data_IF_521201652292
#
_entry.id   IF_521201652292
#
_cell.length_a   1.000
_cell.length_b   1.000
_cell.length_c   1.000
_cell.angle_alpha   90.00
_cell.angle_beta   90.00
_cell.angle_gamma   90.00
#
_symmetry.space_group_name_H-M   'P 1'
#
loop_
_entity.id
_entity.type
_entity.pdbx_description
1 polymer ?
#
# COMPACT_ATOMS: atom_id res chain seq x y z
N UNK A 1 -16.51 18.44 -54.90
CA UNK A 1 -17.09 17.67 -54.39
C UNK A 1 -16.29 15.97 -53.98
N UNK A 2 -15.69 16.29 -52.79
CA UNK A 2 -14.78 15.44 -52.32
C UNK A 2 -15.55 14.51 -50.94
N UNK A 3 -15.85 13.61 -51.15
CA UNK A 3 -16.75 12.84 -49.63
C UNK A 3 -15.79 12.51 -48.78
N UNK A 4 -16.25 13.38 -47.49
CA UNK A 4 -15.07 12.98 -46.31
C UNK A 4 -15.58 11.44 -45.93
N UNK A 5 -14.72 10.77 -45.42
CA UNK A 5 -15.04 9.12 -44.87
C UNK A 5 -15.53 9.69 -43.26
N UNK A 6 -16.81 8.80 -43.87
CA UNK A 6 -17.30 9.10 -42.30
C UNK A 6 -16.58 8.54 -40.93
N UNK A 7 -16.35 9.13 -39.54
CA UNK A 7 -16.27 9.27 -39.05
C UNK A 7 -17.08 7.84 -38.21
N UNK A 8 -16.79 6.97 -37.47
CA UNK A 8 -17.17 5.72 -37.17
C UNK A 8 -17.47 6.11 -35.31
N UNK A 9 -18.44 6.36 -35.19
CA UNK A 9 -18.84 6.38 -33.60
C UNK A 9 -18.39 5.61 -32.69
N UNK A 10 -18.04 6.52 -31.91
CA UNK A 10 -17.71 5.65 -30.43
C UNK A 10 -18.64 4.96 -30.12
N UNK A 11 -17.93 3.60 -29.55
CA UNK A 11 -19.09 2.75 -28.65
C UNK A 11 -19.79 3.08 -28.22
N UNK A 12 -21.08 3.35 -28.14
CA UNK A 12 -22.55 3.79 -27.68
C UNK A 12 -22.74 2.40 -26.29
N UNK A 13 -22.05 2.85 -25.10
CA UNK A 13 -22.33 1.58 -23.96
C UNK A 13 -24.03 1.59 -24.21
N UNK A 14 -24.95 0.87 -24.60
CA UNK A 14 -26.31 0.64 -24.78
C UNK A 14 -26.13 -0.37 -23.03
N UNK A 15 -26.66 0.44 -22.21
CA UNK A 15 -27.14 -0.06 -21.12
C UNK A 15 -28.58 -1.00 -20.55
N UNK A 16 -28.62 -1.51 -21.61
CA UNK A 16 -30.14 -2.50 -22.11
C UNK A 16 -29.99 -3.62 -22.48
N UNK A 17 -28.14 -3.83 -23.10
CA UNK A 17 -28.09 -4.80 -23.74
C UNK A 17 -27.87 -6.23 -22.77
N UNK A 18 -29.21 -6.89 -22.71
CA UNK A 18 -28.76 -8.58 -21.69
C UNK A 18 -27.67 -8.65 -21.97
N UNK A 19 -26.62 -9.15 -20.89
CA UNK A 19 -25.47 -9.77 -21.26
C UNK A 19 -25.80 -11.14 -21.68
N UNK A 20 -25.51 -11.99 -22.51
CA UNK A 20 -26.05 -13.30 -22.95
C UNK A 20 -25.26 -14.14 -21.69
N UNK A 21 -26.54 -15.58 -21.20
CA UNK A 21 -26.26 -16.58 -20.33
C UNK A 21 -24.65 -17.19 -20.40
N UNK A 22 -24.22 -17.04 -21.79
CA UNK A 22 -22.85 -17.59 -22.16
C UNK A 22 -21.87 -16.69 -21.61
N UNK A 23 -21.67 -15.07 -21.75
CA UNK A 23 -20.94 -14.44 -20.96
C UNK A 23 -21.52 -13.96 -19.48
N UNK A 24 -22.02 -14.28 -19.11
CA UNK A 24 -21.97 -14.75 -17.49
C UNK A 24 -21.83 -15.86 -16.80
N UNK A 25 -22.02 -17.02 -17.32
CA UNK A 25 -20.82 -18.08 -17.42
C UNK A 25 -20.01 -17.74 -16.99
N UNK A 26 -19.13 -17.59 -18.17
CA UNK A 26 -17.63 -17.34 -18.55
C UNK A 26 -17.23 -16.24 -17.22
N UNK A 27 -18.18 -14.81 -17.05
CA UNK A 27 -17.80 -14.02 -16.37
C UNK A 27 -17.47 -14.52 -14.96
N UNK A 28 -18.70 -15.61 -14.08
CA UNK A 28 -18.71 -15.78 -13.13
C UNK A 28 -17.42 -17.08 -13.01
N UNK A 29 -17.23 -17.61 -13.74
CA UNK A 29 -16.47 -18.91 -13.54
C UNK A 29 -14.91 -18.15 -13.74
N UNK A 30 -14.79 -17.15 -14.20
CA UNK A 30 -13.17 -16.45 -14.09
C UNK A 30 -13.39 -15.98 -12.86
N UNK A 31 -14.61 -15.22 -12.51
CA UNK A 31 -14.70 -14.56 -11.10
C UNK A 31 -14.39 -15.85 -9.78
N UNK A 32 -14.64 -16.69 -9.91
CA UNK A 32 -14.47 -17.85 -9.50
C UNK A 32 -12.96 -18.52 -9.19
N UNK A 33 -12.62 -18.78 -10.32
CA UNK A 33 -11.13 -19.09 -10.20
C UNK A 33 -10.17 -18.26 -9.67
N UNK A 34 -10.18 -17.07 -10.17
CA UNK A 34 -9.75 -15.91 -9.46
C UNK A 34 -9.92 -15.39 -7.88
N UNK A 35 -11.02 -15.75 -7.29
CA UNK A 35 -11.00 -15.69 -6.22
C UNK A 35 -10.91 -16.93 -5.06
N UNK A 36 -10.62 -18.25 -6.23
CA UNK A 36 -10.14 -19.56 -5.42
C UNK A 36 -8.18 -19.06 -5.40
N UNK A 37 -7.67 -18.47 -6.39
CA UNK A 37 -6.44 -18.76 -6.03
C UNK A 37 -6.00 -17.41 -4.92
N UNK A 38 -7.08 -16.55 -4.63
CA UNK A 38 -6.57 -16.06 -3.58
C UNK A 38 -6.99 -16.32 -2.35
N UNK A 39 -8.20 -16.92 -2.25
CA UNK A 39 -8.93 -17.51 -1.21
C UNK A 39 -8.17 -18.65 -0.75
N UNK A 40 -7.92 -19.68 -1.65
CA UNK A 40 -7.09 -21.09 -1.20
C UNK A 40 -5.76 -20.79 -0.40
N UNK A 41 -5.22 -20.43 -0.71
CA UNK A 41 -3.20 -19.91 0.04
C UNK A 41 -4.01 -19.09 1.23
N UNK A 42 -4.91 -18.28 1.56
CA UNK A 42 -4.88 -17.59 3.07
C UNK A 42 -5.83 -18.83 3.80
N UNK A 43 -6.80 -19.36 3.09
CA UNK A 43 -7.57 -20.57 3.83
C UNK A 43 -6.28 -21.94 4.38
N UNK A 44 -5.53 -22.44 3.69
CA UNK A 44 -4.27 -23.09 3.92
C UNK A 44 -3.48 -22.08 5.25
N UNK A 45 -3.07 -21.34 4.83
CA UNK A 45 -2.27 -20.46 5.76
C UNK A 45 -2.85 -20.84 6.82
N UNK A 46 -4.45 -20.36 7.21
CA UNK A 46 -4.73 -20.36 8.37
C UNK A 46 -5.12 -21.95 8.91
N UNK A 47 -5.48 -22.39 8.21
CA UNK A 47 -5.41 -23.85 8.98
C UNK A 47 -4.35 -24.69 9.25
N UNK A 48 -3.00 -24.29 8.88
CA UNK A 48 -2.26 -24.47 8.69
C UNK A 48 -1.53 -24.28 10.43
N UNK A 49 -1.88 -23.03 10.54
CA UNK A 49 -1.63 -22.49 12.24
C UNK A 49 -2.08 -22.98 13.10
N UNK A 50 -3.50 -23.96 13.01
CA UNK A 50 -4.28 -24.92 13.87
C UNK A 50 -3.60 -26.00 13.59
N UNK A 51 -2.55 -26.78 12.80
CA UNK A 51 -1.97 -28.30 12.61
C UNK A 51 -0.82 -28.62 13.83
N UNK A 52 -0.86 -29.63 13.98
CA UNK A 52 0.86 -29.91 15.01
C UNK A 52 1.84 -29.51 13.42
N UNK A 53 2.94 -30.02 14.04
CA UNK A 53 4.00 -30.00 12.93
C UNK A 53 4.33 -31.30 12.27
N UNK A 54 3.88 -32.39 12.50
CA UNK A 54 4.24 -33.66 11.66
C UNK A 54 2.65 -33.80 11.04
N UNK A 55 1.39 -33.13 11.03
CA UNK A 55 0.26 -32.67 10.40
C UNK A 55 0.10 -32.09 9.31
N UNK A 56 1.13 -30.92 9.68
CA UNK A 56 1.29 -29.98 8.78
C UNK A 56 2.46 -30.78 7.89
N UNK A 57 3.28 -31.78 7.82
CA UNK A 57 4.12 -32.17 6.80
C UNK A 57 4.04 -33.41 5.96
N UNK A 58 2.92 -33.94 6.50
CA UNK A 58 2.40 -35.42 6.26
C UNK A 58 1.06 -34.90 5.13
N UNK A 59 0.20 -33.67 5.55
CA UNK A 59 -0.65 -33.24 4.74
C UNK A 59 -1.26 -31.45 5.22
N UNK A 60 -0.47 -31.08 3.96
CA UNK A 60 -0.29 -29.65 4.17
C UNK A 60 -1.72 -28.68 3.90
N UNK A 61 -2.40 -29.43 3.09
CA UNK A 61 -3.52 -29.02 2.37
C UNK A 61 -5.06 -29.31 2.99
N UNK A 62 -4.56 -30.28 3.67
CA UNK A 62 -6.05 -31.35 4.40
C UNK A 62 -6.86 -30.18 5.95
N UNK A 63 -8.09 -30.54 5.90
CA UNK A 63 -8.40 -29.82 7.68
C UNK A 63 -7.50 -30.58 8.52
N UNK A 64 -7.14 -29.67 9.60
CA UNK A 64 -6.24 -30.14 11.22
C UNK A 64 -6.53 -31.41 11.22
N UNK A 65 -6.25 -33.14 11.80
CA UNK A 65 -6.71 -33.53 12.60
C UNK A 65 -7.03 -33.57 13.83
N UNK A 66 -6.07 -32.62 15.10
CA UNK A 66 -6.31 -31.96 15.76
C UNK A 66 -6.28 -30.59 15.81
N UNK A 67 -7.17 -29.68 16.07
CA UNK A 67 -7.11 -28.47 16.46
C UNK A 67 -6.58 -28.06 17.51
N UNK A 68 -4.84 -27.66 17.02
CA UNK A 68 -4.02 -27.01 18.27
C UNK A 68 -4.11 -25.42 18.66
N UNK A 69 -5.41 -24.96 18.83
CA UNK A 69 -5.63 -23.79 19.53
C UNK A 69 -4.59 -22.88 20.53
N UNK A 70 -3.85 -23.56 21.06
CA UNK A 70 -2.94 -23.17 21.41
C UNK A 70 -1.49 -22.36 20.83
N UNK A 71 -1.72 -22.88 19.15
CA UNK A 71 -0.44 -21.63 18.43
C UNK A 71 -1.14 -20.46 18.39
N UNK A 72 -2.42 -20.31 18.14
CA UNK A 72 -2.87 -18.96 18.46
C UNK A 72 -2.96 -18.46 19.73
N UNK A 73 -3.08 -18.86 20.41
CA UNK A 73 -3.17 -18.52 21.96
C UNK A 73 -1.63 -17.98 22.60
N UNK A 74 -1.02 -19.04 22.47
CA UNK A 74 0.61 -18.43 22.65
C UNK A 74 0.79 -17.33 21.94
N UNK A 75 0.47 -17.51 20.73
CA UNK A 75 1.44 -16.03 19.93
C UNK A 75 0.21 -14.45 20.85
N UNK A 76 -1.38 -14.62 20.33
CA UNK A 76 -2.23 -13.67 21.06
C UNK A 76 -1.79 -12.74 22.71
N UNK A 77 -1.20 -13.67 23.42
CA UNK A 77 -1.24 -13.83 24.48
C UNK A 77 0.16 -13.04 24.85
N UNK A 78 1.36 -13.32 23.91
CA UNK A 78 2.99 -13.17 24.20
C UNK A 78 2.57 -11.38 24.17
N UNK A 79 3.50 -10.65 25.25
CA UNK A 79 3.99 -9.37 24.69
C UNK A 79 4.24 -9.16 23.97
N UNK A 80 5.22 -10.14 22.88
CA UNK A 80 6.57 -9.88 22.03
C UNK A 80 5.79 -9.82 20.54
N UNK A 81 4.20 -10.29 20.48
CA UNK A 81 3.46 -9.95 19.27
C UNK A 81 2.91 -8.62 19.55
N UNK A 82 2.30 -7.71 20.74
CA UNK A 82 1.54 -6.81 20.56
C UNK A 82 3.11 -5.76 20.60
N UNK A 83 4.24 -6.13 21.27
CA UNK A 83 5.24 -5.07 20.87
C UNK A 83 5.50 -4.90 19.08
N UNK A 84 5.48 -5.89 18.29
CA UNK A 84 5.64 -6.03 17.04
C UNK A 84 4.80 -5.14 16.31
N UNK A 85 3.30 -5.58 16.62
CA UNK A 85 2.35 -5.25 16.18
C UNK A 85 2.14 -3.43 16.25
N UNK A 86 2.99 -3.13 17.92
CA UNK A 86 2.70 -1.45 18.32
C UNK A 86 3.83 -1.20 17.17
N UNK A 87 4.87 -1.44 17.06
CA UNK A 87 5.98 -0.62 15.95
C UNK A 87 5.79 -0.74 15.01
N UNK A 88 5.25 -2.40 14.22
CA UNK A 88 4.75 -1.58 12.49
C UNK A 88 3.48 -0.90 12.51
N UNK A 89 2.68 -0.70 13.76
CA UNK A 89 1.79 0.54 13.12
C UNK A 89 2.83 1.64 13.55
N UNK A 90 3.41 1.87 14.34
CA UNK A 90 4.14 3.69 14.81
C UNK A 90 4.45 3.78 13.47
N UNK A 91 5.89 3.09 12.83
CA UNK A 91 6.39 2.69 11.83
C UNK A 91 5.37 3.24 10.27
N UNK A 92 4.21 2.36 10.31
CA UNK A 92 3.21 2.58 8.93
C UNK A 92 2.88 3.97 8.92
N UNK A 93 2.29 4.30 10.58
CA UNK A 93 1.80 5.75 10.52
C UNK A 93 2.21 6.85 10.27
N UNK A 94 4.23 6.71 10.84
CA UNK A 94 4.67 7.82 10.55
C UNK A 94 5.08 7.72 9.16
N UNK A 95 5.20 6.83 8.26
CA UNK A 95 5.72 6.80 6.78
C UNK A 95 4.58 7.44 6.00
N UNK A 96 2.79 6.34 6.46
CA UNK A 96 1.98 7.27 5.95
C UNK A 96 2.13 9.00 5.99
N UNK A 97 1.79 9.37 7.50
CA UNK A 97 2.30 10.94 7.34
C UNK A 97 2.28 11.61 6.60
N UNK A 98 4.18 11.36 6.60
CA UNK A 98 4.82 11.73 5.84
C UNK A 98 4.71 11.89 4.81
N UNK A 99 4.75 10.39 3.95
CA UNK A 99 4.19 10.63 2.66
C UNK A 99 3.42 11.76 1.92
N UNK A 100 2.10 11.29 2.86
CA UNK A 100 0.83 12.02 2.34
C UNK A 100 1.28 13.61 2.81
N UNK A 101 2.29 14.13 3.54
CA UNK A 101 2.51 15.62 3.87
C UNK A 101 3.13 15.87 2.84
N UNK A 102 4.57 15.79 2.39
CA UNK A 102 5.39 15.71 1.84
C UNK A 102 4.93 15.32 0.23
N UNK A 103 3.98 14.29 -0.20
CA UNK A 103 3.84 14.11 -1.39
C UNK A 103 2.55 14.95 -2.33
N UNK A 104 2.00 15.14 -1.01
CA UNK A 104 1.00 16.43 -1.20
C UNK A 104 0.93 17.82 -1.38
N UNK A 105 2.11 18.10 -0.74
CA UNK A 105 2.73 19.64 -0.91
C UNK A 105 3.54 19.85 -2.03
N UNK A 106 4.19 18.45 -2.39
CA UNK A 106 5.31 18.63 -3.38
C UNK A 106 4.29 18.38 -4.86
N UNK A 107 3.34 17.79 -5.07
CA UNK A 107 2.45 17.66 -5.81
C UNK A 107 1.95 18.91 -6.19
N UNK A 108 1.11 19.61 -5.33
CA UNK A 108 0.51 20.72 -5.60
C UNK A 108 1.73 21.84 -6.10
N UNK A 109 2.74 21.92 -5.67
CA UNK A 109 3.60 22.74 -6.61
C UNK A 109 4.08 22.45 -7.51
N UNK A 110 3.81 21.41 -8.71
CA UNK A 110 4.36 20.72 -9.48
C UNK A 110 2.73 20.60 -10.19
N UNK A 111 1.74 21.08 -9.96
CA UNK A 111 0.10 21.24 -10.37
C UNK A 111 -0.29 22.62 -10.95
N UNK A 112 0.26 23.64 -9.67
CA UNK A 112 -0.58 24.78 -9.98
C UNK A 112 0.77 25.85 -9.84
N UNK A 113 2.11 25.47 -9.94
CA UNK A 113 3.14 26.86 -9.23
C UNK A 113 4.09 26.10 -10.47
N UNK A 114 4.24 27.82 -11.57
CA UNK A 114 5.16 27.63 -12.71
C UNK A 114 6.76 28.47 -12.16
N UNK A 115 7.22 27.32 -12.31
CA UNK A 115 8.86 27.61 -11.38
C UNK A 115 9.88 27.19 -12.86
N UNK A 116 11.19 27.85 -12.56
CA UNK A 116 12.11 27.21 -13.75
C UNK A 116 12.48 25.81 -13.36
N UNK A 117 12.89 24.71 -14.16
CA UNK A 117 13.22 23.24 -13.65
C UNK A 117 12.15 22.68 -13.47
N UNK A 118 10.65 23.17 -12.99
CA UNK A 118 9.78 22.13 -13.26
C UNK A 118 9.63 21.12 -13.34
N UNK A 119 9.54 21.07 -14.87
CA UNK A 119 9.73 19.72 -15.54
C UNK A 119 11.00 18.49 -15.37
N UNK A 120 12.07 19.22 -15.07
CA UNK A 120 13.13 18.49 -14.92
C UNK A 120 13.10 17.78 -13.50
N UNK A 121 12.51 19.00 -12.19
CA UNK A 121 12.53 17.94 -11.07
C UNK A 121 11.35 17.02 -10.80
N UNK A 122 10.04 17.29 -11.30
CA UNK A 122 9.16 16.21 -11.68
C UNK A 122 9.76 14.86 -12.31
N UNK A 123 10.52 14.88 -13.54
CA UNK A 123 10.98 13.65 -13.93
C UNK A 123 11.80 12.99 -13.21
N UNK A 124 12.54 13.59 -11.92
CA UNK A 124 13.38 12.85 -11.47
C UNK A 124 12.71 12.65 -10.42
N UNK A 125 11.67 12.82 -9.75
CA UNK A 125 11.41 12.26 -8.64
C UNK A 125 10.28 10.53 -9.60
N UNK A 126 10.09 10.89 -10.79
CA UNK A 126 9.17 9.76 -11.67
C UNK A 126 10.60 8.66 -11.71
N UNK A 127 11.44 9.09 -11.85
CA UNK A 127 12.62 8.19 -12.66
C UNK A 127 13.05 7.41 -11.26
N UNK A 128 13.07 7.96 -10.28
CA UNK A 128 12.59 7.07 -9.12
C UNK A 128 11.77 5.75 -8.84
N UNK A 129 10.90 5.73 -9.71
CA UNK A 129 9.93 4.79 -9.44
C UNK A 129 9.77 3.17 -10.38
N UNK A 130 11.30 3.54 -11.08
CA UNK A 130 12.13 2.85 -11.89
C UNK A 130 12.96 1.96 -11.37
N UNK A 131 13.60 2.97 -10.34
CA UNK A 131 14.47 2.53 -9.34
C UNK A 131 14.56 1.12 -8.46
N UNK A 132 15.06 -0.40 -8.70
CA UNK A 132 14.98 -1.24 -8.22
C UNK A 132 15.45 -0.89 -6.62
N UNK A 133 14.19 -0.86 -5.65
CA UNK A 133 14.71 -0.30 -4.14
C UNK A 133 15.52 -1.28 -3.54
N UNK A 134 15.59 -2.37 -4.08
CA UNK A 134 17.31 -3.72 -3.66
C UNK A 134 17.85 -3.10 -3.91
N UNK A 135 18.52 -3.07 -4.94
CA UNK A 135 19.98 -1.85 -5.45
C UNK A 135 20.36 -0.70 -4.73
N UNK A 136 19.14 0.26 -4.54
CA UNK A 136 19.68 1.11 -3.57
C UNK A 136 19.95 0.79 -2.19
N UNK A 137 20.02 -0.79 -1.57
CA UNK A 137 19.69 -1.21 -0.19
C UNK A 137 21.54 -0.69 0.38
N UNK A 138 22.63 -1.13 0.07
CA UNK A 138 23.82 -0.81 0.24
C UNK A 138 24.21 0.59 0.56
N UNK A 139 23.97 1.55 -0.27
CA UNK A 139 24.13 2.85 -0.42
C UNK A 139 23.29 3.65 0.56
N UNK A 140 22.14 3.05 1.02
CA UNK A 140 20.88 3.39 1.64
C UNK A 140 21.68 3.54 3.22
N UNK A 141 21.74 2.22 3.33
CA UNK A 141 22.54 1.56 4.76
C UNK A 141 23.81 2.40 4.96
N UNK A 142 24.82 2.87 4.35
CA UNK A 142 25.64 3.93 4.47
C UNK A 142 25.22 4.91 4.92
N UNK A 143 24.38 5.68 4.35
CA UNK A 143 23.66 7.03 4.60
C UNK A 143 22.81 7.16 5.92
N UNK A 144 22.39 6.15 6.28
CA UNK A 144 21.46 6.02 7.32
C UNK A 144 22.46 5.79 8.21
N UNK A 145 23.49 4.94 8.29
CA UNK A 145 24.48 4.73 9.66
C UNK A 145 25.69 6.29 10.09
N UNK A 146 25.38 7.07 8.34
CA UNK A 146 26.51 8.19 8.59
C UNK A 146 25.51 9.03 9.20
N UNK A 147 24.52 9.07 8.98
CA UNK A 147 23.25 10.36 9.77
C UNK A 147 23.18 9.78 11.18
N UNK A 148 23.73 8.71 11.59
CA UNK A 148 23.11 7.99 12.89
C UNK A 148 22.17 7.66 13.19
N UNK A 149 21.88 7.12 11.84
CA UNK A 149 19.90 6.94 12.52
C UNK A 149 19.65 5.08 12.10
N UNK A 150 20.71 4.60 12.64
CA UNK A 150 20.62 3.01 12.55
C UNK A 150 20.20 2.30 13.75
N UNK A 151 19.20 1.57 14.13
CA UNK A 151 18.62 1.24 14.52
C UNK A 151 17.65 2.15 15.53
N UNK A 152 16.71 2.78 14.57
CA UNK A 152 15.95 4.11 15.13
C UNK A 152 14.94 3.40 13.96
N UNK A 153 13.47 4.20 14.45
CA UNK A 153 12.37 4.14 13.77
C UNK A 153 12.80 4.77 12.52
N UNK A 154 13.67 6.44 12.51
CA UNK A 154 13.64 7.18 11.54
C UNK A 154 14.43 6.61 10.34
N UNK A 155 15.41 5.44 10.67
CA UNK A 155 16.22 4.34 9.55
C UNK A 155 15.60 4.11 8.46
N UNK A 156 14.17 4.07 9.12
CA UNK A 156 12.92 2.80 8.44
C UNK A 156 11.83 3.82 7.56
N UNK A 157 11.79 4.90 8.28
CA UNK A 157 10.34 5.67 8.28
C UNK A 157 11.29 6.24 6.76
N UNK A 158 12.01 6.81 7.02
CA UNK A 158 12.86 7.97 6.08
C UNK A 158 12.88 7.01 4.47
N UNK A 159 13.45 6.30 4.45
CA UNK A 159 13.72 5.47 3.17
C UNK A 159 12.53 5.02 2.77
N UNK A 160 11.55 4.62 3.82
CA UNK A 160 10.43 4.24 2.83
C UNK A 160 9.57 5.78 2.06
N UNK A 161 9.20 6.93 2.93
CA UNK A 161 8.84 7.80 2.57
C UNK A 161 9.62 8.20 1.10
N UNK A 162 11.16 8.24 0.93
CA UNK A 162 11.26 8.74 0.29
C UNK A 162 11.21 7.67 -1.70
N UNK A 163 11.15 6.31 -0.95
CA UNK A 163 10.90 5.48 -1.88
C UNK A 163 8.94 5.94 -2.80
N UNK A 164 8.36 5.81 -1.52
CA UNK A 164 6.96 6.43 -1.91
C UNK A 164 6.77 8.24 -2.80
N UNK A 165 7.62 8.95 -2.62
CA UNK A 165 7.33 9.93 -2.79
C UNK A 165 7.31 9.91 -4.43
N UNK A 166 7.74 9.41 -5.36
CA UNK A 166 7.81 9.02 -6.92
C UNK A 166 6.07 9.07 -6.99
N UNK A 167 5.53 8.11 -6.84
CA UNK A 167 3.89 7.32 -6.66
C UNK A 167 2.87 8.13 -5.87
N UNK A 168 3.30 8.94 -5.18
CA UNK A 168 2.47 9.85 -4.44
C UNK A 168 2.79 11.19 -5.06
N UNK A 169 3.20 11.68 -5.26
CA UNK A 169 3.65 12.96 -6.33
C UNK A 169 2.75 12.42 -7.70
N UNK A 170 3.02 11.35 -8.39
CA UNK A 170 2.32 11.33 -9.41
C UNK A 170 0.70 11.22 -9.31
N UNK A 171 0.73 10.72 -8.66
CA UNK A 171 -1.48 10.93 -8.11
C UNK A 171 -1.74 11.65 -7.82
N UNK A 172 -1.31 12.32 -6.64
CA UNK A 172 -1.72 13.72 -5.93
C UNK A 172 -1.98 14.91 -6.67
N UNK A 173 -0.38 15.07 -8.24
CA UNK A 173 -0.23 15.87 -9.11
C UNK A 173 -1.60 15.63 -10.15
N UNK A 174 -1.70 14.26 -10.77
CA UNK A 174 -2.62 14.09 -11.55
C UNK A 174 -4.50 14.14 -11.00
N UNK A 175 -4.65 14.29 -9.43
CA UNK A 175 -5.64 14.86 -9.33
C UNK A 175 -6.20 16.07 -9.18
N UNK A 176 -4.79 16.93 -8.00
CA UNK A 176 -4.90 18.86 -8.84
C UNK A 176 -5.04 18.94 -9.83
N UNK A 177 -4.72 18.16 -10.78
CA UNK A 177 -4.52 19.32 -12.34
C UNK A 177 -5.75 19.00 -12.80
N UNK A 178 -7.02 18.04 -12.24
CA UNK A 178 -8.63 17.50 -12.68
C UNK A 178 -9.49 18.73 -11.67
N UNK A 179 -8.41 19.17 -10.61
CA UNK A 179 -9.68 20.57 -10.10
C UNK A 179 -10.14 21.44 -10.79
N UNK A 180 -11.49 21.85 -11.15
CA UNK A 180 -11.82 23.05 -11.71
C UNK A 180 -11.06 24.57 -11.52
N UNK A 181 -10.91 25.25 -12.48
CA UNK A 181 -9.75 26.10 -12.25
C UNK A 181 -10.34 27.24 -11.29
N UNK A 182 -11.74 27.30 -11.50
CA UNK A 182 -12.13 28.36 -11.17
C UNK A 182 -12.50 28.39 -9.90
N UNK A 183 -12.35 27.58 -9.18
CA UNK A 183 -12.14 27.44 -7.72
C UNK A 183 -10.80 28.17 -7.25
N UNK A 184 -9.41 28.01 -8.17
CA UNK A 184 -8.51 28.69 -7.91
C UNK A 184 -8.37 30.17 -8.09
N UNK A 185 -9.45 30.73 -9.23
CA UNK A 185 -9.55 31.71 -9.56
C UNK A 185 -10.41 32.71 -8.54
N UNK A 186 -11.31 31.79 -8.15
CA UNK A 186 -12.20 32.34 -7.33
C UNK A 186 -11.83 32.55 -5.44
N UNK A 187 -10.69 31.68 -5.37
CA UNK A 187 -9.67 31.69 -4.11
C UNK A 187 -8.57 33.01 -4.27
N UNK A 188 -8.38 33.46 -5.41
CA UNK A 188 -7.12 34.79 -5.72
C UNK A 188 -8.14 35.50 -5.49
N UNK A 189 -9.57 35.67 -6.21
CA UNK A 189 -10.16 36.87 -6.01
C UNK A 189 -10.38 37.48 -5.01
N UNK A 190 -10.34 36.36 -3.56
CA UNK A 190 -11.10 36.27 -2.18
C UNK A 190 -9.41 36.42 -1.27
N UNK A 191 -8.41 37.04 -2.41
CA UNK A 191 -7.22 37.30 -1.39
C UNK A 191 -6.85 36.13 -1.02
N UNK A 192 -6.80 34.72 -1.41
CA UNK A 192 -5.69 33.80 -0.55
C UNK A 192 -4.80 33.06 -1.63
N UNK A 193 -3.92 33.60 -1.22
CA UNK A 193 -2.41 32.48 -1.30
C UNK A 193 -2.48 31.15 -1.84
N UNK A 194 -1.34 30.70 -2.64
CA UNK A 194 -0.67 29.19 -2.91
C UNK A 194 -1.47 28.06 -1.56
N UNK A 195 -0.75 28.62 -0.71
CA UNK A 195 -0.30 27.59 0.76
C UNK A 195 -1.86 28.15 1.45
N UNK A 196 -3.13 29.09 1.18
CA UNK A 196 -3.98 28.81 1.79
C UNK A 196 -5.34 27.65 0.70
N UNK A 197 -4.93 28.18 -0.16
CA UNK A 197 -5.83 27.39 -1.04
C UNK A 197 -5.26 26.10 -1.30
N UNK A 198 -3.89 25.29 -0.55
CA UNK A 198 -3.75 24.01 -0.75
C UNK A 198 -4.22 23.47 0.57
N UNK A 199 -4.36 24.49 1.84
CA UNK A 199 -4.78 23.59 3.41
C UNK A 199 -6.26 23.91 3.01
N UNK A 200 -6.94 24.69 2.93
CA UNK A 200 -8.21 25.03 2.95
C UNK A 200 -9.44 24.55 1.40
N UNK A 201 -8.42 24.78 0.58
CA UNK A 201 -9.37 24.29 -0.55
C UNK A 201 -9.01 22.55 -1.42
N UNK A 202 -7.70 22.68 -1.76
CA UNK A 202 -6.87 21.84 -2.43
C UNK A 202 -7.23 20.40 -1.72
N UNK A 203 -6.98 20.13 -0.27
CA UNK A 203 -6.24 19.26 0.39
C UNK A 203 -7.59 18.79 0.67
N UNK A 204 -8.60 19.46 1.61
CA UNK A 204 -10.26 19.20 1.98
C UNK A 204 -10.89 18.16 0.50
N UNK A 205 -10.64 19.06 -0.70
CA UNK A 205 -11.46 18.30 -1.71
C UNK A 205 -11.06 17.07 -2.47
N UNK A 206 -9.37 16.68 -1.82
CA UNK A 206 -8.69 15.71 -2.30
C UNK A 206 -8.76 14.22 -1.50
N UNK A 207 -9.52 14.54 -0.17
CA UNK A 207 -9.77 12.80 0.54
C UNK A 207 -10.48 12.02 -0.26
N UNK A 208 -10.71 11.98 -1.30
CA UNK A 208 -10.61 10.49 -2.29
C UNK A 208 -9.19 9.98 -2.39
N UNK A 209 -8.23 10.47 -3.33
CA UNK A 209 -7.10 10.86 -2.98
C UNK A 209 -5.69 10.43 -2.43
N UNK A 210 -5.80 11.38 -1.12
CA UNK A 210 -5.33 11.28 0.37
C UNK A 210 -5.32 9.44 0.65
N UNK A 211 -6.68 8.97 0.85
CA UNK A 211 -7.15 7.63 1.03
C UNK A 211 -6.45 6.96 0.54
N UNK A 212 -6.38 7.22 -1.15
CA UNK A 212 -5.73 5.89 -1.94
C UNK A 212 -4.55 6.29 -1.67
N UNK A 213 -3.61 7.33 -1.56
CA UNK A 213 -1.92 7.21 -1.20
C UNK A 213 -1.71 6.66 0.02
N UNK A 214 -2.62 6.96 0.93
CA UNK A 214 -2.60 6.52 2.45
C UNK A 214 -2.61 5.13 2.48
N UNK A 215 -3.49 4.46 2.04
CA UNK A 215 -3.54 2.91 2.09
C UNK A 215 -2.21 2.67 0.91
N UNK A 216 -1.74 2.93 0.13
CA UNK A 216 -0.78 2.75 -0.71
C UNK A 216 0.94 2.30 0.15
N UNK A 217 0.80 3.85 0.63
CA UNK A 217 2.04 3.63 1.95
C UNK A 217 1.82 3.31 2.88
N UNK A 218 0.72 2.83 3.65
CA UNK A 218 0.51 2.15 5.00
C UNK A 218 0.56 0.47 4.18
N UNK A 219 0.13 -0.45 3.54
CA UNK A 219 0.30 -1.79 2.76
C UNK A 219 1.91 -1.83 3.01
N UNK A 220 2.25 -0.63 1.75
CA UNK A 220 4.11 -0.85 1.56
C UNK A 220 4.27 -0.92 2.75
N UNK A 221 4.25 0.11 3.75
CA UNK A 221 4.84 0.27 5.08
C UNK A 221 4.95 -0.95 6.08
N UNK A 222 3.59 -1.33 6.11
CA UNK A 222 3.40 -2.15 6.95
C UNK A 222 3.56 -4.14 6.62
N UNK A 223 4.09 -4.44 4.86
CA UNK A 223 4.66 -5.42 4.58
C UNK A 223 6.07 -5.42 4.18
N UNK A 224 6.99 -4.55 4.96
CA UNK A 224 7.92 -3.50 4.36
C UNK A 224 8.73 -4.97 5.34
N UNK A 225 9.99 -6.02 4.92
CA UNK A 225 10.68 -6.73 5.50
C UNK A 225 12.11 -5.96 5.62
N UNK A 226 12.47 -5.81 3.79
CA UNK A 226 13.92 -5.89 4.02
C UNK A 226 14.49 -4.55 4.55
N UNK A 227 14.09 -3.49 4.57
CA UNK A 227 14.42 -2.27 4.99
C UNK A 227 14.94 -2.91 6.75
N UNK A 228 13.58 -2.61 7.43
CA UNK A 228 13.85 -3.28 9.12
C UNK A 228 14.55 -4.12 9.21
N UNK A 229 15.06 -5.24 8.46
CA UNK A 229 15.63 -6.56 8.69
C UNK A 229 17.40 -5.37 8.78
N UNK A 230 17.86 -4.75 7.78
CA UNK A 230 19.59 -4.08 7.21
C UNK A 230 18.94 -3.03 8.51
N UNK A 231 18.42 -1.91 8.98
CA UNK A 231 17.84 -0.74 9.63
C UNK A 231 18.46 -1.23 10.68
N UNK A 232 17.39 -2.17 11.21
CA UNK A 232 16.99 -2.57 12.85
C UNK A 232 18.07 -3.42 13.69
N UNK A 233 18.65 -3.69 14.57
CA UNK A 233 18.82 -4.18 15.41
C UNK A 233 18.48 -4.87 16.82
N UNK A 234 17.81 -3.83 17.54
CA UNK A 234 16.87 -4.28 18.49
C UNK A 234 15.77 -4.95 18.20
N UNK A 235 15.71 -6.16 18.83
CA UNK A 235 14.81 -7.18 18.62
C UNK A 235 13.21 -5.94 19.62
N UNK A 236 13.61 -5.13 20.28
CA UNK A 236 12.45 -4.47 21.06
C UNK A 236 11.97 -3.29 19.34
N UNK A 237 12.18 -2.86 18.84
CA UNK A 237 12.24 -2.32 17.44
C UNK A 237 11.72 -2.69 16.60
N UNK A 238 11.47 -4.50 15.96
CA UNK A 238 11.34 -5.19 15.12
C UNK A 238 9.76 -4.90 14.73
N UNK A 239 9.39 -4.40 13.33
CA UNK A 239 7.58 -4.68 12.96
C UNK A 239 7.57 -6.02 13.01
N UNK A 240 6.21 -6.33 12.47
CA UNK A 240 5.73 -7.65 12.71
C UNK A 240 6.19 -8.86 11.48
N UNK A 241 7.19 -8.03 10.34
CA UNK A 241 7.34 -8.78 9.43
C UNK A 241 8.58 -9.90 9.81
N UNK A 242 9.32 -9.31 10.98
CA UNK A 242 10.41 -9.66 10.88
C UNK A 242 10.75 -10.55 12.86
N UNK A 243 9.00 -10.34 13.08
CA UNK A 243 8.70 -11.74 13.96
C UNK A 243 8.56 -13.15 13.71
N UNK A 244 8.54 -12.90 12.22
CA UNK A 244 8.72 -14.72 11.75
C UNK A 244 10.02 -15.39 12.14
N UNK A 245 11.46 -14.13 12.34
CA UNK A 245 12.66 -14.86 12.69
C UNK A 245 12.36 -15.58 13.61
N UNK A 246 12.09 -14.95 14.92
CA UNK A 246 11.15 -15.63 16.54
C UNK A 246 10.95 -17.10 16.27
N UNK A 247 10.19 -18.23 15.13
CA UNK A 247 10.10 -19.07 15.10
C UNK A 247 10.39 -19.98 13.60
N UNK A 248 11.69 -19.11 13.61
CA UNK A 248 12.71 -19.70 13.08
C UNK A 248 13.98 -20.01 13.97
N UNK A 249 14.36 -21.40 14.21
CA UNK A 249 15.47 -22.04 14.93
C UNK A 249 16.28 -22.28 13.86
N UNK A 250 17.92 -22.42 14.68
CA UNK A 250 18.94 -23.05 13.74
C UNK A 250 18.67 -23.96 12.98
N UNK A 251 18.25 -25.08 13.39
CA UNK A 251 17.82 -26.61 12.75
C UNK A 251 16.72 -26.72 12.28
N UNK A 252 15.96 -26.16 13.11
CA UNK A 252 14.22 -26.58 12.49
C UNK A 252 13.22 -25.10 12.56
N UNK A 253 12.28 -25.51 11.91
CA UNK A 253 11.43 -23.92 11.83
C UNK A 253 9.80 -24.23 12.29
N UNK A 254 9.39 -23.76 13.71
CA UNK A 254 7.77 -24.05 13.44
C UNK A 254 6.92 -23.82 12.41
N UNK A 255 6.77 -24.46 11.83
CA UNK A 255 5.91 -23.91 10.55
C UNK A 255 4.66 -23.74 10.81
N UNK A 256 3.89 -24.39 11.76
CA UNK A 256 2.92 -24.28 12.39
C UNK A 256 2.50 -22.91 13.05
N UNK A 257 3.81 -22.42 13.74
CA UNK A 257 3.60 -21.35 14.73
C UNK A 257 3.82 -20.12 13.45
N UNK A 258 4.75 -20.19 12.64
CA UNK A 258 4.65 -18.76 11.54
C UNK A 258 3.44 -18.59 10.87
N UNK A 259 2.86 -20.01 10.18
CA UNK A 259 1.89 -19.81 9.67
C UNK A 259 0.78 -19.43 10.49
N UNK A 260 0.36 -19.46 11.74
CA UNK A 260 -0.50 -19.01 12.50
C UNK A 260 -0.01 -17.36 12.61
N UNK A 261 1.27 -16.87 13.06
CA UNK A 261 1.54 -15.86 13.32
C UNK A 261 1.40 -14.99 11.93
N UNK A 262 1.22 -15.53 10.54
CA UNK A 262 1.08 -14.72 9.50
C UNK A 262 -0.49 -14.22 9.46
N UNK A 263 -0.80 -15.50 9.83
CA UNK A 263 -2.50 -15.27 9.93
C UNK A 263 -3.33 -14.35 10.57
N UNK A 264 -2.18 -13.88 11.96
CA UNK A 264 -2.61 -12.98 13.10
C UNK A 264 -2.53 -11.95 12.13
N UNK A 265 -0.92 -11.37 11.62
CA UNK A 265 -0.75 -9.95 10.94
C UNK A 265 -1.86 -9.97 10.16
N UNK A 266 -1.97 -10.91 9.48
CA UNK A 266 -2.71 -10.46 8.03
C UNK A 266 -4.21 -9.33 8.14
N UNK A 267 -4.64 -10.00 9.64
CA UNK A 267 -6.00 -9.69 10.14
C UNK A 267 -6.21 -8.15 10.17
N UNK A 268 -5.38 -7.27 10.67
CA UNK A 268 -5.26 -5.62 10.37
C UNK A 268 -5.14 -5.02 8.96
N UNK A 269 -4.33 -5.87 8.05
CA UNK A 269 -4.39 -5.33 6.94
C UNK A 269 -6.03 -5.62 5.92
N UNK A 270 -6.46 -6.48 6.52
CA UNK A 270 -7.67 -6.89 6.24
C UNK A 270 -8.76 -5.91 6.43
N UNK A 271 -8.57 -5.55 7.79
CA UNK A 271 -9.36 -4.74 8.56
C UNK A 271 -9.56 -3.26 7.80
N UNK A 272 -8.36 -2.84 7.46
CA UNK A 272 -7.74 -1.61 7.17
C UNK A 272 -8.11 -1.52 5.44
N UNK A 273 -8.24 -2.65 4.77
CA UNK A 273 -8.61 -2.38 3.36
C UNK A 273 -10.01 -2.40 3.53
N UNK A 274 -10.91 -3.61 4.07
CA UNK A 274 -12.43 -3.10 4.11
C UNK A 274 -13.21 -1.72 4.64
N UNK A 275 -12.43 -1.03 5.33
CA UNK A 275 -12.56 0.35 6.13
C UNK A 275 -12.54 1.18 4.98
N UNK A 276 -11.62 0.63 4.18
CA UNK A 276 -10.42 1.72 2.77
C UNK A 276 -11.45 1.74 1.39
N UNK A 277 -11.67 0.26 1.14
CA UNK A 277 -12.00 -0.09 -0.26
C UNK A 277 -12.86 0.71 -1.03
N UNK A 278 -13.85 1.72 -0.41
CA UNK A 278 -15.19 2.44 -1.12
C UNK A 278 -14.14 3.78 -1.45
N UNK A 279 -12.98 4.20 -0.88
CA UNK A 279 -11.85 5.49 -1.15
C UNK A 279 -11.07 4.86 -2.04
N UNK A 280 -10.46 3.45 -2.22
CA UNK A 280 -9.49 2.89 -3.18
C UNK A 280 -10.37 3.32 -4.38
N UNK A 281 -11.87 2.38 -4.96
CA UNK A 281 -12.36 2.53 -5.93
C UNK A 281 -12.52 3.78 -6.57
N UNK A 282 -13.34 4.81 -5.11
CA UNK A 282 -13.47 6.26 -5.85
C UNK A 282 -11.82 7.34 -6.19
N UNK A 283 -10.83 6.82 -5.76
CA UNK A 283 -9.46 7.40 -6.32
C UNK A 283 -8.88 6.68 -7.47
N UNK A 284 -9.04 5.62 -7.75
CA UNK A 284 -8.78 5.38 -8.75
C UNK A 284 -9.78 5.51 -9.99
N UNK A 285 -11.07 5.30 -9.91
CA UNK A 285 -11.93 5.81 -10.68
C UNK A 285 -11.97 7.63 -11.24
N UNK A 286 -11.84 8.06 -9.94
CA UNK A 286 -11.42 9.71 -10.38
C UNK A 286 -10.14 10.00 -11.56
N UNK A 287 -9.31 9.43 -11.97
CA UNK A 287 -8.14 9.61 -12.73
C UNK A 287 -8.63 9.04 -14.11
N UNK A 288 -9.37 7.80 -14.57
CA UNK A 288 -10.11 7.23 -15.62
C UNK A 288 -11.08 7.70 -15.98
N UNK A 289 -11.92 8.79 -15.63
CA UNK A 289 -13.24 9.63 -16.69
C UNK A 289 -12.24 10.68 -17.62
N UNK A 290 -12.30 10.51 -18.25
CA UNK A 290 -12.01 11.71 -19.37
C UNK A 290 -13.13 11.71 -19.74
#
# INVERSE_FOLDING_TARGET
MTDAPAVSNPISFDPGRSVSAGSKIYLYTSMIIIAAIVIVPLLTTALGGFKTLGDLRGDPFGLPREWQWSNYGDILFSQRYWLQMGNSLLIACLTVFLTLLCGAMAAFTFAHVKFFGSGFLLNYFLLGLMFPAATAILPLFIRVRDLGLLDTYWGVVLPQVAFGMGMSILLFRNYFRNLPSELFDAAFVDGAGYLRFFWYVSLPLSRPIIATVGIIAFVGSWNSYLLPLIMLNSEGKYPWPLGIMVYKGEFATDWQLVLAFITLTILPTIIVFFLAQKHIIAGLTAGAVK
#
